data_IF_056060182361
#
_entry.id   IF_056060182361
#
_cell.length_a   1.000
_cell.length_b   1.000
_cell.length_c   1.000
_cell.angle_alpha   90.00
_cell.angle_beta   90.00
_cell.angle_gamma   90.00
#
_symmetry.space_group_name_H-M   'P 1'
#
loop_
_entity.id
_entity.type
_entity.pdbx_description
1 polymer ?
#
# COMPACT_ATOMS: atom_id res chain seq x y z
N UNK A 1 31.81 -21.45 -14.14
CA UNK A 1 31.01 -20.75 -14.66
C UNK A 1 32.24 -19.31 -15.06
N UNK A 2 32.14 -18.79 -16.47
CA UNK A 2 33.39 -17.52 -16.69
C UNK A 2 33.42 -16.51 -15.96
N UNK A 3 34.01 -15.99 -15.39
CA UNK A 3 34.01 -14.71 -14.51
C UNK A 3 33.45 -13.60 -15.28
N UNK A 4 33.54 -13.38 -16.49
CA UNK A 4 32.84 -12.39 -17.44
C UNK A 4 31.18 -12.79 -17.35
N UNK A 5 30.67 -14.26 -17.24
CA UNK A 5 29.13 -14.83 -17.18
C UNK A 5 29.13 -14.60 -15.69
N UNK A 6 29.61 -14.32 -14.64
CA UNK A 6 29.54 -13.62 -13.14
C UNK A 6 29.01 -12.32 -13.45
N UNK A 7 29.82 -11.20 -13.96
CA UNK A 7 29.71 -10.51 -13.79
C UNK A 7 28.55 -9.61 -14.45
N UNK A 8 28.50 -10.50 -15.97
CA UNK A 8 27.15 -9.56 -16.37
C UNK A 8 25.66 -10.40 -15.64
N UNK A 9 25.51 -11.39 -15.16
CA UNK A 9 24.78 -11.75 -14.25
C UNK A 9 24.27 -10.68 -13.19
N UNK A 10 25.46 -10.21 -12.20
CA UNK A 10 25.63 -9.81 -11.12
C UNK A 10 24.97 -8.55 -11.54
N UNK A 11 25.34 -7.47 -12.82
CA UNK A 11 24.85 -6.67 -13.36
C UNK A 11 22.90 -6.38 -13.47
N UNK A 12 22.86 -7.63 -14.47
CA UNK A 12 21.67 -7.52 -14.45
C UNK A 12 20.69 -7.51 -13.23
N UNK A 13 21.19 -8.24 -12.73
CA UNK A 13 20.35 -8.35 -11.43
C UNK A 13 20.43 -6.86 -10.15
N UNK A 14 20.90 -6.21 -10.82
CA UNK A 14 21.95 -5.01 -9.83
C UNK A 14 20.52 -3.91 -11.22
N UNK A 15 20.59 -4.11 -11.87
CA UNK A 15 19.52 -3.31 -12.93
C UNK A 15 17.86 -3.85 -12.85
N UNK A 16 18.02 -5.08 -12.78
CA UNK A 16 16.56 -5.39 -12.15
C UNK A 16 15.93 -4.78 -11.20
N UNK A 17 17.04 -4.77 -10.12
CA UNK A 17 17.20 -4.45 -8.48
C UNK A 17 16.35 -3.01 -8.47
N UNK A 18 17.20 -2.29 -9.71
CA UNK A 18 16.90 -0.55 -10.00
C UNK A 18 15.88 -0.24 -10.14
N UNK A 19 15.34 -1.08 -11.35
CA UNK A 19 14.12 -1.30 -11.87
C UNK A 19 12.62 -1.10 -10.77
N UNK A 20 13.17 -2.27 -10.19
CA UNK A 20 11.48 -2.92 -9.62
C UNK A 20 11.92 -1.53 -8.52
N UNK A 21 12.91 -1.04 -7.87
CA UNK A 21 12.87 0.14 -6.72
C UNK A 21 12.66 1.53 -7.56
N UNK A 22 12.95 1.86 -8.56
CA UNK A 22 12.09 2.87 -9.24
C UNK A 22 10.49 2.87 -9.32
N UNK A 23 9.21 1.53 -9.85
CA UNK A 23 8.70 1.21 -10.30
C UNK A 23 7.89 1.42 -8.68
N UNK A 24 8.10 0.81 -7.78
CA UNK A 24 7.88 1.15 -6.20
C UNK A 24 7.83 2.66 -5.88
N UNK A 25 8.71 3.37 -6.34
CA UNK A 25 8.81 4.66 -6.16
C UNK A 25 7.57 5.34 -6.77
N UNK A 26 7.47 5.02 -8.00
CA UNK A 26 6.53 5.64 -9.00
C UNK A 26 4.80 5.00 -8.57
N UNK A 27 4.66 4.21 -8.00
CA UNK A 27 3.48 3.50 -7.30
C UNK A 27 3.36 4.64 -6.13
N UNK A 28 3.98 4.86 -5.21
CA UNK A 28 4.08 6.02 -3.78
C UNK A 28 3.25 7.21 -4.71
N UNK A 29 4.17 7.57 -6.02
CA UNK A 29 3.75 8.94 -6.16
C UNK A 29 2.16 9.31 -6.52
N UNK A 30 1.54 7.84 -7.23
CA UNK A 30 0.57 7.86 -7.30
C UNK A 30 -0.21 7.68 -6.61
N UNK A 31 0.18 7.04 -5.34
CA UNK A 31 -0.82 6.93 -4.41
C UNK A 31 -0.72 8.26 -3.51
N UNK A 32 -0.11 9.41 -3.54
CA UNK A 32 0.03 10.26 -3.35
C UNK A 32 -0.89 11.21 -3.60
N UNK A 33 -0.77 11.11 -5.37
CA UNK A 33 -1.84 11.69 -6.12
C UNK A 33 -3.07 11.37 -5.61
N UNK A 34 -3.15 10.35 -5.55
CA UNK A 34 -4.48 9.49 -5.42
C UNK A 34 -5.09 10.52 -3.90
N UNK A 35 -4.11 10.53 -2.47
CA UNK A 35 -4.99 11.29 -1.76
C UNK A 35 -5.00 12.02 -1.97
N UNK A 36 -4.40 13.07 -2.85
CA UNK A 36 -4.09 14.59 -3.07
C UNK A 36 -6.17 14.72 -3.77
N UNK A 37 -5.95 13.90 -4.46
CA UNK A 37 -7.08 14.34 -5.61
C UNK A 37 -8.76 13.81 -5.09
N UNK A 38 -8.35 12.60 -3.76
CA UNK A 38 -9.38 12.79 -2.86
C UNK A 38 -9.45 13.59 -1.40
N UNK A 39 -9.02 14.40 -1.40
CA UNK A 39 -9.21 15.27 -0.48
C UNK A 39 -9.53 16.68 -1.73
N UNK A 40 -9.30 16.95 -2.58
CA UNK A 40 -9.75 17.93 -3.41
C UNK A 40 -11.70 18.04 -3.74
N UNK A 41 -11.58 16.60 -3.90
CA UNK A 41 -13.03 16.00 -4.16
C UNK A 41 -13.64 16.47 -2.66
N UNK A 42 -12.93 15.88 -1.82
CA UNK A 42 -13.80 16.21 -0.49
C UNK A 42 -14.22 18.04 -0.33
N UNK A 43 -13.16 18.61 -0.31
CA UNK A 43 -12.87 20.29 -0.14
C UNK A 43 -13.78 20.72 -1.45
N UNK A 44 -14.39 20.28 -2.31
CA UNK A 44 -15.32 20.52 -3.07
C UNK A 44 -16.45 20.24 -2.95
N UNK A 45 -16.82 18.99 -2.41
CA UNK A 45 -17.94 18.68 -2.37
C UNK A 45 -18.31 19.40 -0.87
N UNK A 46 -18.04 19.65 -0.21
CA UNK A 46 -17.89 20.75 1.25
C UNK A 46 -18.46 21.67 0.87
N UNK A 47 -17.29 22.91 -0.24
CA UNK A 47 -17.94 23.92 -0.33
C UNK A 47 -19.09 23.87 -1.67
N UNK A 48 -19.54 22.78 -2.11
CA UNK A 48 -20.55 23.46 -3.31
C UNK A 48 -21.93 22.58 -2.70
N UNK A 49 -22.20 22.01 -1.90
CA UNK A 49 -23.33 21.18 -1.37
C UNK A 49 -24.72 21.40 -2.13
N UNK A 50 -25.26 22.79 -2.27
CA UNK A 50 -26.18 23.23 -2.84
C UNK A 50 -26.24 22.78 -4.62
N UNK A 51 -24.80 22.85 -5.35
CA UNK A 51 -25.49 22.10 -6.48
C UNK A 51 -25.16 20.84 -6.94
N UNK A 52 -24.43 19.55 -5.68
CA UNK A 52 -25.09 18.63 -5.96
C UNK A 52 -26.55 17.89 -6.34
N UNK A 53 -26.47 17.14 -7.50
CA UNK A 53 -27.91 16.10 -7.26
C UNK A 53 -28.14 14.98 -6.03
N UNK A 54 -27.36 15.20 -5.06
CA UNK A 54 -27.24 14.36 -4.44
C UNK A 54 -26.78 14.07 -3.17
N UNK A 55 -27.13 13.98 -2.42
CA UNK A 55 -27.29 14.12 -0.68
C UNK A 55 -25.79 14.24 -0.42
N UNK A 56 -25.34 15.28 0.35
CA UNK A 56 -23.83 15.64 0.70
C UNK A 56 -23.18 14.99 0.81
N UNK A 57 -23.77 14.07 2.52
CA UNK A 57 -23.28 12.93 2.88
C UNK A 57 -23.03 11.80 1.81
N UNK A 58 -24.19 11.12 1.66
CA UNK A 58 -23.63 10.21 0.24
C UNK A 58 -22.59 10.19 -0.59
N UNK A 59 -22.71 11.54 -1.13
CA UNK A 59 -21.52 11.84 -1.98
C UNK A 59 -20.08 12.03 -1.39
N UNK A 60 -19.93 12.41 -0.10
CA UNK A 60 -18.50 12.28 0.93
C UNK A 60 -18.52 10.88 0.73
N UNK A 61 -19.31 9.91 1.00
CA UNK A 61 -19.01 8.70 1.47
C UNK A 61 -18.48 7.98 -0.11
N UNK A 62 -18.95 8.05 -0.90
CA UNK A 62 -18.48 7.88 -2.24
C UNK A 62 -17.09 7.90 -2.39
N UNK A 63 -16.91 9.56 -2.28
CA UNK A 63 -15.55 9.73 -2.48
C UNK A 63 -14.91 8.83 -1.75
N UNK A 64 -14.82 9.10 -0.52
CA UNK A 64 -14.37 8.20 0.81
C UNK A 64 -14.25 6.37 0.32
N UNK A 65 -14.65 5.82 -0.44
CA UNK A 65 -14.75 4.72 -0.44
C UNK A 65 -14.23 4.30 -1.90
N UNK A 66 -13.95 5.32 -2.51
CA UNK A 66 -13.27 5.08 -4.08
C UNK A 66 -11.93 5.94 -3.54
N UNK A 67 -11.38 6.58 -3.00
CA UNK A 67 -10.19 6.43 -2.08
C UNK A 67 -9.83 5.48 -1.46
N UNK A 68 -10.35 5.16 -0.61
CA UNK A 68 -9.81 3.62 -0.22
C UNK A 68 -9.58 2.34 -1.12
N UNK A 69 -10.29 2.34 -2.09
CA UNK A 69 -10.37 1.29 -2.89
C UNK A 69 -9.46 1.17 -3.49
N UNK A 70 -8.85 2.59 -4.52
CA UNK A 70 -8.04 3.26 -5.31
C UNK A 70 -6.43 2.73 -4.33
N UNK A 71 -6.34 3.30 -3.22
CA UNK A 71 -5.26 2.85 -2.10
C UNK A 71 -4.76 1.45 -2.23
N UNK A 72 -6.13 0.52 -1.92
CA UNK A 72 -6.18 -0.58 -1.60
C UNK A 72 -5.40 -1.56 -2.97
N UNK A 73 -6.08 -1.27 -3.94
CA UNK A 73 -5.62 -1.45 -5.35
C UNK A 73 -4.18 -0.93 -5.88
N UNK A 74 -3.67 -0.14 -5.48
CA UNK A 74 -2.29 0.66 -5.24
C UNK A 74 -1.25 -0.07 -4.60
N UNK A 75 -1.69 -0.20 -3.33
CA UNK A 75 -1.02 -1.33 -2.62
C UNK A 75 -0.66 -2.79 -3.53
N UNK A 76 -1.78 -2.83 -3.61
CA UNK A 76 -1.38 -4.63 -4.06
C UNK A 76 -0.61 -4.94 -5.32
N UNK A 77 -0.45 -3.27 -6.13
CA UNK A 77 0.56 -3.83 -7.04
C UNK A 77 2.31 -3.17 -6.43
N UNK A 78 2.17 -2.27 -5.62
CA UNK A 78 3.39 -1.90 -5.05
C UNK A 78 4.00 -3.41 -4.38
N UNK A 79 2.75 -3.71 -3.35
CA UNK A 79 3.69 -4.99 -1.72
C UNK A 79 3.48 -6.16 -2.37
N UNK A 80 2.18 -6.62 -3.37
CA UNK A 80 2.03 -7.67 -3.75
C UNK A 80 2.78 -8.53 -4.98
N UNK A 81 3.38 -7.32 -6.09
CA UNK A 81 3.69 -7.65 -7.18
C UNK A 81 5.24 -7.38 -7.05
N UNK A 82 5.60 -5.49 -6.90
CA UNK A 82 6.81 -5.28 -7.06
C UNK A 82 7.90 -5.57 -6.16
N UNK A 83 7.13 -5.74 -4.31
CA UNK A 83 8.25 -6.04 -3.87
C UNK A 83 8.76 -7.46 -3.49
N UNK A 84 7.60 -8.23 -4.12
CA UNK A 84 8.05 -9.54 -4.08
C UNK A 84 8.99 -9.68 -5.28
N UNK A 85 9.09 -9.09 -6.55
CA UNK A 85 9.82 -9.23 -7.58
C UNK A 85 11.48 -8.71 -7.09
N UNK A 86 11.23 -7.83 -6.16
CA UNK A 86 12.39 -7.34 -6.12
C UNK A 86 13.13 -7.71 -4.68
N UNK A 87 12.34 -8.34 -3.74
CA UNK A 87 13.11 -9.79 -3.02
C UNK A 87 13.56 -10.76 -3.59
N UNK A 88 13.03 -11.43 -4.23
CA UNK A 88 13.36 -12.07 -5.50
C UNK A 88 14.60 -12.50 -5.82
N UNK A 89 14.73 -10.80 -6.85
CA UNK A 89 16.70 -10.80 -7.00
C UNK A 89 16.75 -10.37 -6.77
N UNK A 90 16.70 -9.43 -5.38
CA UNK A 90 17.54 -9.27 -4.11
C UNK A 90 18.19 -10.60 -3.41
N UNK A 91 17.56 -11.26 -3.25
CA UNK A 91 17.97 -12.97 -2.94
C UNK A 91 18.66 -13.85 -3.59
N UNK A 92 18.73 -13.92 -4.89
CA UNK A 92 19.45 -14.08 -6.04
C UNK A 92 20.87 -13.76 -5.85
N UNK A 93 20.81 -12.24 -5.97
CA UNK A 93 22.17 -11.49 -5.62
C UNK A 93 23.07 -11.60 -4.64
N UNK A 94 22.25 -12.15 -3.39
CA UNK A 94 23.06 -12.20 -2.27
C UNK A 94 23.65 -14.02 -2.10
N UNK A 95 22.81 -14.90 -2.79
CA UNK A 95 23.25 -15.86 -2.81
C UNK A 95 24.51 -15.80 -4.24
N UNK A 96 24.34 -15.21 -4.92
CA UNK A 96 25.86 -14.78 -6.11
C UNK A 96 26.88 -13.98 -5.45
N UNK A 97 26.60 -12.88 -4.43
CA UNK A 97 27.59 -12.64 -3.84
C UNK A 97 28.04 -14.09 -2.63
N UNK A 98 27.20 -14.59 -1.92
CA UNK A 98 27.99 -15.46 -1.16
C UNK A 98 28.67 -16.76 -1.78
N UNK A 99 28.78 -17.07 -3.06
CA UNK A 99 29.58 -18.10 -4.03
C UNK A 99 30.55 -17.33 -4.34
N UNK A 100 30.60 -15.73 -4.66
CA UNK A 100 31.66 -15.41 -5.26
C UNK A 100 31.87 -13.94 -4.41
N UNK A 101 33.29 -14.72 -3.14
CA UNK A 101 33.53 -13.78 -2.30
C UNK A 101 34.56 -12.56 -2.95
N UNK A 102 35.20 -12.96 -4.42
CA UNK A 102 35.84 -12.06 -5.40
C UNK A 102 34.92 -10.33 -5.98
N UNK A 103 33.32 -11.22 -5.81
CA UNK A 103 32.36 -9.63 -5.52
C UNK A 103 32.05 -8.91 -4.68
N UNK A 104 31.71 -7.88 -5.04
CA UNK A 104 31.50 -6.45 -4.08
C UNK A 104 30.31 -7.07 -2.90
N UNK A 105 30.46 -7.34 -1.69
CA UNK A 105 29.31 -7.55 -1.01
C UNK A 105 28.13 -6.47 -0.85
N UNK A 106 27.38 -6.00 -1.62
CA UNK A 106 26.61 -4.57 -1.56
C UNK A 106 25.64 -5.40 -0.47
N UNK A 107 24.98 -6.10 -0.93
CA UNK A 107 23.39 -6.88 -0.75
C UNK A 107 23.84 -7.04 0.44
N UNK A 108 24.59 -7.58 0.72
CA UNK A 108 24.97 -8.01 2.13
C UNK A 108 25.26 -6.97 3.54
N UNK A 109 26.16 -5.93 2.81
CA UNK A 109 26.40 -4.39 3.61
C UNK A 109 24.60 -3.84 3.64
N UNK A 110 23.88 -4.00 3.10
CA UNK A 110 22.91 -3.17 2.56
C UNK A 110 21.99 -4.17 3.69
N UNK A 111 21.99 -4.93 3.85
CA UNK A 111 20.75 -5.89 4.91
C UNK A 111 21.73 -5.54 6.24
N UNK A 112 23.22 -5.74 6.42
CA UNK A 112 23.44 -5.50 7.82
C UNK A 112 23.36 -4.35 8.43
N UNK A 113 23.30 -3.22 7.51
CA UNK A 113 23.27 -1.47 8.00
C UNK A 113 22.09 -1.12 7.93
N UNK A 114 20.67 -1.72 7.38
CA UNK A 114 19.52 -2.19 7.72
C UNK A 114 19.07 -2.96 9.46
N UNK A 115 19.85 -3.53 9.60
CA UNK A 115 19.32 -4.60 10.74
C UNK A 115 18.17 -5.50 10.25
N UNK A 116 18.08 -5.86 9.38
CA UNK A 116 17.23 -6.80 8.53
C UNK A 116 15.68 -6.07 8.89
N UNK A 117 15.86 -5.08 8.86
CA UNK A 117 14.41 -4.39 9.09
C UNK A 117 14.46 -3.10 7.69
N UNK A 118 14.06 -3.88 7.13
CA UNK A 118 13.54 -3.19 5.54
C UNK A 118 12.39 -2.28 5.97
N UNK A 119 12.35 -1.35 4.38
CA UNK A 119 11.08 -0.09 4.43
C UNK A 119 9.54 -0.58 4.41
N UNK A 120 9.31 -1.68 4.58
CA UNK A 120 8.32 -2.37 4.57
C UNK A 120 7.25 -1.86 5.41
N UNK A 121 7.43 -1.63 6.97
CA UNK A 121 6.73 -1.55 7.59
C UNK A 121 6.22 0.06 7.64
N UNK A 122 7.02 0.43 7.03
CA UNK A 122 6.79 1.59 7.09
C UNK A 122 6.04 2.50 5.57
N UNK A 123 5.83 1.59 4.65
CA UNK A 123 5.04 1.34 3.42
C UNK A 123 3.55 0.80 3.94
N UNK A 124 3.51 -0.29 4.25
CA UNK A 124 1.99 -1.21 4.76
C UNK A 124 1.66 0.06 6.00
N UNK A 125 2.54 1.13 6.86
CA UNK A 125 1.69 2.20 7.26
C UNK A 125 0.88 3.58 6.19
N UNK A 126 2.17 3.74 5.50
CA UNK A 126 1.88 5.06 4.11
C UNK A 126 -0.16 4.40 3.97
N UNK A 127 -0.05 2.87 3.24
CA UNK A 127 -1.42 2.75 2.26
C UNK A 127 -2.74 2.86 3.65
N UNK A 128 -2.05 1.74 4.74
CA UNK A 128 -3.09 1.37 5.44
C UNK A 128 -4.02 2.44 6.47
N UNK A 129 -3.08 3.88 6.73
CA UNK A 129 -3.50 4.59 7.95
C UNK A 129 -4.65 5.21 7.18
N UNK A 130 -4.49 5.88 5.69
CA UNK A 130 -5.42 7.02 5.27
C UNK A 130 -6.55 5.73 4.43
N UNK A 131 -6.20 4.41 4.20
CA UNK A 131 -7.55 3.57 3.90
C UNK A 131 -8.82 3.36 5.29
N UNK A 132 -7.88 3.48 6.34
CA UNK A 132 -8.90 3.25 7.65
C UNK A 132 -9.30 4.56 7.84
N UNK A 133 -9.05 5.71 7.75
CA UNK A 133 -9.55 7.28 7.98
C UNK A 133 -10.58 7.15 7.23
N UNK A 134 -10.42 6.95 5.76
CA UNK A 134 -11.67 7.24 4.69
C UNK A 134 -12.92 5.98 5.37
N UNK A 135 -12.40 4.96 4.98
CA UNK A 135 -13.50 3.98 5.51
C UNK A 135 -14.35 4.04 6.75
N UNK A 136 -13.74 4.48 7.74
CA UNK A 136 -14.13 5.61 8.81
C UNK A 136 -14.91 6.52 8.82
N UNK A 137 -14.68 7.68 7.53
CA UNK A 137 -15.10 8.73 7.50
C UNK A 137 -16.60 8.23 6.91
N UNK A 138 -16.25 7.25 5.56
CA UNK A 138 -17.12 6.71 5.06
C UNK A 138 -18.40 6.40 5.94
N UNK A 139 -18.09 5.19 6.75
CA UNK A 139 -19.26 5.17 7.69
C UNK A 139 -20.16 5.70 9.01
N UNK A 140 -18.95 7.07 8.91
CA UNK A 140 -20.05 8.09 10.23
C UNK A 140 -20.69 8.63 8.75
N UNK A 141 -20.43 9.28 7.87
CA UNK A 141 -21.43 10.10 6.89
C UNK A 141 -22.69 9.03 6.37
N UNK A 142 -22.26 8.01 6.66
CA UNK A 142 -23.43 6.95 6.08
C UNK A 142 -24.51 7.01 7.36
N UNK A 143 -23.87 7.01 8.60
CA UNK A 143 -24.48 6.65 9.47
C UNK A 143 -25.84 7.83 10.03
N UNK A 144 -25.13 9.40 10.07
CA UNK A 144 -25.28 10.66 10.01
C UNK A 144 -26.58 10.26 8.93
N UNK A 145 -26.15 10.21 7.52
CA UNK A 145 -27.36 10.45 6.54
C UNK A 145 -28.62 9.36 7.29
N UNK A 146 -28.39 8.62 7.51
CA UNK A 146 -29.44 7.07 8.25
C UNK A 146 -29.72 8.04 9.61
N UNK A 147 -29.61 9.06 10.37
CA UNK A 147 -29.70 9.42 11.83
C UNK A 147 -31.07 9.70 11.64
N UNK A 148 -32.43 9.57 11.31
CA UNK A 148 -33.67 9.59 11.54
C UNK A 148 -34.09 8.09 11.27
N UNK A 149 -33.17 6.76 10.90
CA UNK A 149 -33.73 5.55 10.99
C UNK A 149 -33.37 4.75 11.75
N UNK A 150 -34.10 3.78 12.18
CA UNK A 150 -33.79 2.74 13.24
C UNK A 150 -32.37 2.74 13.28
N UNK A 151 -32.65 2.14 14.81
CA UNK A 151 -30.89 2.32 16.07
C UNK A 151 -30.38 0.75 14.90
N UNK A 152 -30.78 -0.54 14.59
CA UNK A 152 -30.41 -1.46 13.92
C UNK A 152 -29.91 -1.00 12.67
N UNK A 153 -29.98 -0.13 11.87
CA UNK A 153 -29.41 -0.01 10.21
C UNK A 153 -28.09 0.45 11.32
N UNK A 154 -28.17 1.52 12.02
CA UNK A 154 -26.89 1.71 12.25
C UNK A 154 -25.78 1.14 13.16
N UNK A 155 -26.60 -0.25 13.68
CA UNK A 155 -25.51 -1.31 14.58
C UNK A 155 -24.78 -2.02 13.01
N UNK A 156 -25.76 -2.23 12.05
CA UNK A 156 -25.27 -2.88 11.32
C UNK A 156 -24.16 -2.33 10.50
N UNK A 157 -24.21 -0.84 10.45
CA UNK A 157 -23.20 -0.27 9.43
C UNK A 157 -21.94 -0.19 10.02
N UNK A 158 -21.89 -0.26 11.71
CA UNK A 158 -20.35 -0.04 12.30
C UNK A 158 -20.43 -1.51 12.31
N UNK A 159 -21.19 -2.35 12.87
CA UNK A 159 -20.57 -4.39 12.28
C UNK A 159 -19.66 -4.14 11.03
N UNK A 160 -20.23 -3.49 10.17
CA UNK A 160 -19.87 -3.87 8.79
C UNK A 160 -18.42 -3.59 8.85
N UNK A 161 -18.43 -2.13 9.23
CA UNK A 161 -17.30 -1.59 9.16
C UNK A 161 -16.26 -2.06 10.03
N UNK A 162 -16.59 -2.82 10.59
CA UNK A 162 -15.56 -3.29 12.04
C UNK A 162 -14.97 -4.89 11.48
N UNK A 163 -16.07 -5.47 10.98
CA UNK A 163 -16.20 -7.03 9.83
C UNK A 163 -14.75 -6.66 8.90
N UNK A 164 -14.89 -5.41 8.22
CA UNK A 164 -13.67 -4.78 6.94
C UNK A 164 -12.82 -4.59 7.72
N UNK A 165 -12.87 -3.71 9.08
CA UNK A 165 -11.15 -3.51 9.59
C UNK A 165 -11.00 -4.54 9.75
N UNK A 166 -11.39 -5.59 10.56
CA UNK A 166 -10.81 -7.26 11.27
C UNK A 166 -10.43 -7.65 9.70
N UNK A 167 -10.94 -7.81 8.77
CA UNK A 167 -10.12 -8.07 7.42
C UNK A 167 -9.09 -7.62 7.30
N UNK A 168 -9.62 -6.83 6.96
CA UNK A 168 -8.06 -5.92 6.64
C UNK A 168 -7.02 -6.10 7.66
N UNK A 169 -7.32 -5.69 8.50
CA UNK A 169 -6.11 -6.26 9.64
C UNK A 169 -5.35 -7.50 9.56
N UNK A 170 -6.26 -8.63 8.87
CA UNK A 170 -5.78 -9.93 9.25
C UNK A 170 -5.02 -9.99 7.93
N UNK A 171 -5.46 -9.33 6.57
CA UNK A 171 -4.48 -9.50 5.93
C UNK A 171 -3.64 -8.90 5.78
N UNK A 172 -3.42 -7.44 6.47
CA UNK A 172 -1.93 -6.81 6.72
C UNK A 172 -1.27 -7.77 7.80
N UNK A 173 -1.52 -8.20 8.71
CA UNK A 173 -1.18 -9.43 9.65
C UNK A 173 -0.18 -9.88 8.45
N UNK A 174 -1.18 -11.29 8.11
CA UNK A 174 -0.97 -12.23 7.29
C UNK A 174 0.30 -11.89 6.21
N UNK A 175 0.06 -10.73 5.65
CA UNK A 175 1.40 -10.19 4.48
C UNK A 175 2.47 -10.17 5.31
N UNK A 176 2.27 -9.57 6.28
CA UNK A 176 3.70 -9.13 7.35
C UNK A 176 4.31 -10.44 7.84
N UNK A 177 3.65 -11.23 7.91
CA UNK A 177 4.10 -12.88 8.51
C UNK A 177 4.30 -13.74 7.33
N UNK A 178 4.12 -13.52 5.70
CA UNK A 178 5.07 -14.09 4.73
C UNK A 178 6.25 -13.68 4.32
N UNK A 179 6.88 -12.44 4.72
CA UNK A 179 7.67 -12.04 4.33
C UNK A 179 8.86 -11.96 5.45
N UNK A 180 8.56 -12.37 6.74
CA UNK A 180 9.48 -13.00 7.74
C UNK A 180 10.03 -14.92 7.74
N UNK A 181 9.28 -15.58 6.42
CA UNK A 181 9.86 -16.56 6.09
C UNK A 181 10.71 -16.73 4.59
#
# INVERSE_FOLDING_TARGET
METQQVLDLNKQLLESENHFNNLQSEYRKIASGWLLASFAGIGFALTNAKILPIDQNIFLAFICYGASLGLILLWNMDLSVYQKLLDANFKEGLKLEQEYSWLPQVRHNMLAYHGNSGVLKRVIWFYSMPILVFVTIAAYLITVYYADKSMFIKALIWFLHLFVYSLFSYFVRNETQRWKK
#
